data_IF_241964103346
#
_entry.id   IF_241964103346
#
_cell.length_a   1.000
_cell.length_b   1.000
_cell.length_c   1.000
_cell.angle_alpha   90.00
_cell.angle_beta   90.00
_cell.angle_gamma   90.00
#
_symmetry.space_group_name_H-M   'P 1'
#
loop_
_entity.id
_entity.type
_entity.pdbx_description
1 polymer ?
#
# COMPACT_ATOMS: atom_id res chain seq x y z
N UNK A 1 -5.96 -3.96 66.81
CA UNK A 1 -6.94 -3.95 66.16
C UNK A 1 -6.03 -3.17 64.94
N UNK A 2 -5.32 -3.35 64.21
CA UNK A 2 -4.33 -2.96 63.34
C UNK A 2 -5.13 -3.64 61.56
N UNK A 3 -5.57 -1.89 61.05
CA UNK A 3 -6.20 -2.06 59.53
C UNK A 3 -5.10 -2.36 58.46
N UNK A 4 -5.21 -2.93 58.09
CA UNK A 4 -4.38 -3.53 56.39
C UNK A 4 -4.41 -2.73 55.97
N UNK A 5 -3.43 -2.30 55.12
CA UNK A 5 -3.75 -1.24 54.17
C UNK A 5 -3.72 -1.94 52.57
N UNK A 6 -4.50 -2.05 52.34
CA UNK A 6 -4.40 -2.78 50.70
C UNK A 6 -3.33 -1.81 50.05
N UNK A 7 -2.82 -1.97 49.56
CA UNK A 7 -1.89 -1.57 48.17
C UNK A 7 -2.36 -1.55 46.94
N UNK A 8 -3.79 -0.86 46.44
CA UNK A 8 -3.58 -0.93 44.81
C UNK A 8 -2.36 -0.98 43.96
N UNK A 9 -1.97 -2.05 43.41
CA UNK A 9 -1.34 -1.94 42.09
C UNK A 9 -1.35 -1.22 41.40
N UNK A 10 -0.52 -0.11 41.18
CA UNK A 10 -1.21 1.05 39.80
C UNK A 10 -0.99 -0.37 38.92
N UNK A 11 -2.05 0.60 38.00
CA UNK A 11 -2.11 -0.03 36.28
C UNK A 11 -1.12 0.96 35.48
N UNK A 12 0.19 0.41 35.54
CA UNK A 12 1.12 0.84 34.52
C UNK A 12 0.91 1.00 32.88
N UNK A 13 -0.29 1.44 32.80
CA UNK A 13 -0.80 1.46 31.38
C UNK A 13 0.93 2.67 30.66
N UNK A 14 1.27 1.84 29.95
CA UNK A 14 2.52 2.76 28.87
C UNK A 14 2.05 3.33 28.07
N UNK A 15 2.24 4.14 28.24
CA UNK A 15 2.42 4.80 26.64
C UNK A 15 2.49 4.17 25.43
N UNK A 16 1.51 4.06 24.46
CA UNK A 16 1.63 3.29 23.25
C UNK A 16 3.07 3.90 22.21
N UNK A 17 3.61 3.14 22.12
CA UNK A 17 5.06 3.27 20.95
C UNK A 17 4.54 4.05 19.72
N UNK A 18 5.11 4.89 19.15
CA UNK A 18 5.16 5.77 17.53
C UNK A 18 4.89 4.57 16.41
N UNK A 19 5.24 3.21 16.87
CA UNK A 19 4.92 1.85 15.90
C UNK A 19 3.40 1.26 16.54
N UNK A 20 3.38 1.42 18.30
CA UNK A 20 1.82 0.75 18.06
C UNK A 20 0.70 1.60 17.52
N UNK A 21 1.11 2.90 17.78
CA UNK A 21 0.02 4.06 17.38
C UNK A 21 0.11 3.83 15.67
N UNK A 22 1.32 3.90 14.38
CA UNK A 22 0.80 3.80 13.87
C UNK A 22 -0.22 2.23 13.02
N UNK A 23 0.25 1.65 13.84
CA UNK A 23 -0.85 0.04 13.58
C UNK A 23 -2.11 0.03 14.25
N UNK A 24 -2.54 0.98 14.78
CA UNK A 24 -3.38 1.12 15.24
C UNK A 24 -4.23 2.60 14.76
N UNK A 25 -3.63 2.97 13.55
CA UNK A 25 -3.91 3.71 12.37
C UNK A 25 -4.44 5.20 13.04
N UNK A 26 -3.72 5.33 14.14
CA UNK A 26 -3.15 6.91 14.87
C UNK A 26 -2.24 7.69 14.26
N UNK A 27 -1.99 8.90 14.68
CA UNK A 27 -0.82 9.87 14.20
C UNK A 27 0.48 9.43 15.05
N UNK A 28 1.25 9.48 14.35
CA UNK A 28 2.67 8.97 14.65
C UNK A 28 3.44 9.88 14.37
N UNK A 29 5.15 9.97 15.32
CA UNK A 29 5.92 10.73 15.05
C UNK A 29 6.87 10.00 13.53
N UNK A 30 7.54 10.69 12.22
CA UNK A 30 8.39 10.22 11.52
C UNK A 30 9.41 10.29 12.39
N UNK A 31 9.78 10.98 13.11
CA UNK A 31 11.34 11.22 13.95
C UNK A 31 11.48 9.62 14.83
N UNK A 32 10.77 9.02 15.26
CA UNK A 32 10.67 8.02 15.76
C UNK A 32 11.81 7.08 15.01
N UNK A 33 12.90 6.44 16.40
CA UNK A 33 14.03 5.56 15.84
C UNK A 33 13.60 4.30 14.60
N UNK A 34 12.94 3.71 15.01
CA UNK A 34 12.08 2.51 14.93
C UNK A 34 11.47 2.92 13.56
N UNK A 35 10.76 3.74 13.05
CA UNK A 35 9.93 4.45 12.04
C UNK A 35 10.99 4.54 11.05
N UNK A 36 11.98 5.04 11.26
CA UNK A 36 13.41 5.87 10.26
C UNK A 36 14.30 4.50 9.79
N UNK A 37 14.27 3.48 10.96
CA UNK A 37 14.52 2.43 10.54
C UNK A 37 14.44 1.59 9.81
N UNK A 38 12.81 1.15 9.86
CA UNK A 38 12.01 0.46 8.79
C UNK A 38 12.26 1.19 7.28
N UNK A 39 12.00 2.49 7.15
CA UNK A 39 12.55 3.15 6.05
C UNK A 39 13.47 2.99 5.35
N UNK A 40 14.63 3.14 6.04
CA UNK A 40 16.07 2.56 5.42
C UNK A 40 16.40 1.32 5.27
N UNK A 41 16.01 0.40 5.31
CA UNK A 41 15.11 -0.95 4.96
C UNK A 41 15.23 -1.37 4.09
N UNK A 42 13.82 0.18 3.61
CA UNK A 42 13.08 -0.40 2.21
C UNK A 42 13.82 0.35 1.20
N UNK A 43 14.47 1.33 1.38
CA UNK A 43 15.17 2.48 0.86
C UNK A 43 16.45 1.40 0.28
N UNK A 44 16.66 1.09 1.23
CA UNK A 44 17.63 -0.24 0.64
C UNK A 44 16.94 -1.33 -0.02
N UNK A 45 16.22 -2.08 0.12
CA UNK A 45 15.35 -2.99 -0.81
C UNK A 45 14.97 -2.73 -2.20
N UNK A 46 14.83 -1.53 -2.31
CA UNK A 46 14.44 -0.70 -3.82
C UNK A 46 16.29 -0.43 -4.22
N UNK A 47 17.02 0.03 -3.68
CA UNK A 47 18.34 -0.10 -4.25
C UNK A 47 18.66 -1.79 -4.75
N UNK A 48 18.49 -2.84 -3.84
CA UNK A 48 19.11 -3.71 -4.38
C UNK A 48 18.09 -3.78 -5.90
N UNK A 49 16.93 -3.86 -6.38
CA UNK A 49 16.23 -4.11 -7.32
C UNK A 49 16.78 -3.36 -8.29
N UNK A 50 17.36 -2.26 -7.84
CA UNK A 50 17.37 -0.95 -8.86
C UNK A 50 18.67 -1.78 -9.73
N UNK A 51 19.84 -2.46 -8.96
CA UNK A 51 20.96 -2.68 -9.28
C UNK A 51 20.82 -4.11 -9.42
N UNK A 52 20.06 -4.99 -9.81
CA UNK A 52 19.69 -6.25 -10.35
C UNK A 52 19.42 -6.43 -11.36
N UNK A 53 20.12 -7.44 -12.52
CA UNK A 53 20.22 -7.66 -13.67
C UNK A 53 18.86 -7.80 -14.12
N UNK A 54 18.60 -7.01 -15.47
CA UNK A 54 17.36 -7.46 -15.99
C UNK A 54 17.22 -8.18 -17.00
N UNK A 55 18.93 -8.44 -17.45
CA UNK A 55 18.55 -9.86 -18.52
C UNK A 55 19.00 -11.28 -18.19
N UNK A 56 19.00 -11.52 -16.71
CA UNK A 56 18.83 -12.53 -15.93
C UNK A 56 16.98 -12.23 -15.29
N UNK A 57 16.33 -13.19 -15.81
CA UNK A 57 14.42 -12.95 -15.80
C UNK A 57 14.33 -13.72 -13.97
N UNK A 58 15.19 -14.73 -13.87
CA UNK A 58 14.92 -15.12 -12.65
C UNK A 58 16.16 -14.55 -11.39
N UNK A 59 17.12 -14.25 -11.66
CA UNK A 59 17.47 -13.67 -10.56
C UNK A 59 16.71 -12.42 -9.98
N UNK A 60 16.34 -11.46 -11.38
CA UNK A 60 15.82 -10.14 -11.41
C UNK A 60 14.61 -10.57 -10.70
N UNK A 61 13.26 -11.62 -10.47
CA UNK A 61 11.92 -12.06 -10.13
C UNK A 61 12.43 -12.12 -8.82
N UNK A 62 13.39 -12.69 -8.62
CA UNK A 62 13.84 -13.70 -7.32
C UNK A 62 14.31 -12.08 -6.12
N UNK A 63 15.10 -11.15 -6.89
CA UNK A 63 15.32 -9.91 -5.58
C UNK A 63 13.94 -8.82 -5.73
N UNK A 64 13.11 -9.01 -6.72
CA UNK A 64 11.86 -8.64 -6.94
C UNK A 64 10.81 -8.92 -6.28
N UNK A 65 10.88 -10.36 -5.29
CA UNK A 65 10.06 -10.82 -4.54
C UNK A 65 10.37 -11.01 -3.46
N UNK A 66 11.93 -10.88 -3.17
CA UNK A 66 12.47 -10.20 -1.74
C UNK A 66 12.14 -8.84 -1.17
N UNK A 67 11.40 -8.10 -2.03
CA UNK A 67 11.39 -6.57 -1.54
C UNK A 67 9.77 -6.32 -0.68
N UNK A 68 9.04 -7.69 -1.23
CA UNK A 68 7.61 -7.94 -0.84
C UNK A 68 7.52 -8.63 0.47
N UNK A 69 6.23 -8.17 1.50
CA UNK A 69 6.21 -8.75 2.26
C UNK A 69 5.60 -10.37 1.47
N UNK A 70 5.03 -10.55 0.63
CA UNK A 70 4.24 -11.67 0.11
C UNK A 70 4.00 -11.48 -0.85
N UNK A 71 4.49 -12.83 -1.77
CA UNK A 71 3.90 -12.18 -3.68
C UNK A 71 3.96 -14.20 -3.58
N UNK A 72 2.29 -14.14 -4.78
CA UNK A 72 2.08 -15.15 -5.46
C UNK A 72 2.86 -15.24 -6.36
N UNK A 73 2.63 -16.47 -7.56
CA UNK A 73 3.34 -16.93 -8.44
C UNK A 73 2.66 -15.77 -9.53
N UNK A 74 3.93 -15.67 -10.56
CA UNK A 74 3.43 -14.74 -11.46
C UNK A 74 3.88 -13.17 -11.70
N UNK A 75 4.70 -13.02 -10.31
CA UNK A 75 4.58 -12.09 -10.28
C UNK A 75 6.41 -11.19 -11.24
N UNK A 76 5.25 -9.92 -11.82
CA UNK A 76 6.17 -9.11 -12.43
C UNK A 76 6.29 -7.41 -12.01
N UNK A 77 7.80 -7.57 -11.52
CA UNK A 77 7.89 -6.28 -11.45
C UNK A 77 9.09 -5.67 -12.76
N UNK A 78 8.58 -4.50 -13.24
CA UNK A 78 9.65 -3.73 -14.28
C UNK A 78 10.04 -3.05 -13.13
N UNK A 79 11.00 -2.10 -13.98
CA UNK A 79 12.67 -1.64 -13.68
C UNK A 79 11.96 -0.03 -12.92
N UNK A 80 12.68 0.70 -11.92
CA UNK A 80 11.69 2.01 -11.53
C UNK A 80 10.68 1.46 -10.63
N UNK A 81 10.54 0.34 -9.94
CA UNK A 81 10.15 0.32 -8.49
C UNK A 81 10.12 0.46 -7.46
N UNK A 82 9.37 1.29 -6.86
CA UNK A 82 9.79 2.20 -5.53
C UNK A 82 8.64 1.67 -3.99
N UNK A 83 8.98 1.70 -2.90
CA UNK A 83 8.42 1.41 -1.49
C UNK A 83 9.20 1.81 -0.30
N UNK A 84 8.16 2.51 0.51
CA UNK A 84 8.90 3.15 1.85
C UNK A 84 8.88 1.64 2.47
N UNK A 85 8.46 1.20 2.68
CA UNK A 85 9.06 -0.25 3.89
C UNK A 85 9.06 -1.68 3.36
N UNK A 86 9.18 -1.79 2.18
CA UNK A 86 8.77 -3.30 1.58
C UNK A 86 8.21 -4.20 1.58
N UNK A 87 8.13 -4.49 3.77
CA UNK A 87 7.20 -5.65 4.46
C UNK A 87 5.59 -5.29 4.71
N UNK A 88 5.11 -4.26 3.85
CA UNK A 88 3.81 -4.16 3.81
C UNK A 88 2.88 -4.46 2.71
N UNK A 89 3.98 -4.80 2.01
CA UNK A 89 3.21 -5.04 0.32
C UNK A 89 2.90 -6.72 0.14
N UNK A 90 1.66 -7.19 -0.12
CA UNK A 90 0.92 -8.37 -0.11
C UNK A 90 0.29 -8.38 -1.45
N UNK A 91 0.88 -9.27 -2.34
CA UNK A 91 0.56 -9.43 -3.73
C UNK A 91 0.16 -10.90 -3.56
N UNK A 92 -1.20 -11.12 -4.80
CA UNK A 92 -1.49 -12.21 -4.96
C UNK A 92 -0.85 -12.90 -6.38
N UNK A 93 -1.03 -13.60 -6.84
CA UNK A 93 -1.32 -14.69 -8.04
C UNK A 93 -1.21 -13.77 -9.37
N UNK A 94 0.33 -13.55 -10.01
CA UNK A 94 -0.03 -12.70 -11.54
C UNK A 94 -0.11 -11.10 -11.10
N UNK A 95 0.47 -10.97 -10.29
CA UNK A 95 0.58 -9.59 -10.00
C UNK A 95 1.70 -9.42 -10.94
N UNK A 96 1.09 -7.87 -11.98
CA UNK A 96 2.14 -7.12 -12.67
C UNK A 96 2.37 -5.60 -12.46
N UNK A 97 3.44 -5.09 -11.76
CA UNK A 97 3.79 -3.37 -11.57
C UNK A 97 4.59 -2.87 -12.55
N UNK A 98 4.07 -2.39 -13.24
CA UNK A 98 4.86 -2.00 -14.84
C UNK A 98 5.80 -0.98 -14.42
N UNK A 99 6.44 -0.16 -15.00
CA UNK A 99 7.48 0.96 -14.99
C UNK A 99 7.39 2.16 -13.87
N UNK A 100 8.39 2.47 -13.56
CA UNK A 100 8.17 3.19 -12.13
C UNK A 100 6.57 3.15 -11.34
N UNK A 101 6.25 1.97 -10.86
CA UNK A 101 4.96 2.15 -9.34
C UNK A 101 5.86 2.62 -8.29
N UNK A 102 4.97 3.19 -7.97
CA UNK A 102 6.01 3.47 -6.53
C UNK A 102 4.52 3.16 -5.57
N UNK A 103 4.67 2.46 -4.32
CA UNK A 103 3.77 2.42 -3.09
C UNK A 103 4.36 2.53 -1.97
N UNK A 104 3.76 3.55 -1.15
CA UNK A 104 4.44 3.60 0.65
C UNK A 104 3.22 2.78 1.23
N UNK A 105 4.04 1.78 1.15
CA UNK A 105 3.13 0.52 2.01
C UNK A 105 3.46 1.13 3.51
N UNK A 106 3.72 2.35 4.53
CA UNK A 106 3.89 2.68 5.45
C UNK A 106 2.29 1.86 6.84
N UNK A 107 1.29 1.68 5.80
CA UNK A 107 0.24 0.82 6.36
C UNK A 107 0.61 -0.49 5.14
N UNK A 108 0.10 -1.24 5.63
CA UNK A 108 -0.44 -2.62 4.70
C UNK A 108 -1.19 -2.09 3.24
N UNK A 109 -0.57 -2.84 2.11
CA UNK A 109 -1.35 -2.38 1.22
C UNK A 109 -1.50 -4.24 0.40
N UNK A 110 -2.60 -4.71 0.43
CA UNK A 110 -3.33 -5.78 -0.08
C UNK A 110 -3.21 -5.91 -1.28
N UNK A 111 -3.18 -6.77 -2.45
CA UNK A 111 -3.39 -6.47 -3.91
C UNK A 111 -3.57 -8.15 -4.64
N UNK A 112 -4.65 -8.33 -5.05
CA UNK A 112 -5.61 -9.29 -5.21
C UNK A 112 -4.96 -10.42 -6.36
N UNK A 113 -5.43 -10.89 -7.01
CA UNK A 113 -5.46 -11.97 -8.03
C UNK A 113 -5.46 -11.59 -8.92
N UNK A 114 -4.54 -11.52 -10.20
CA UNK A 114 -4.95 -10.93 -11.31
C UNK A 114 -4.50 -9.68 -11.61
N UNK A 115 -3.63 -8.86 -10.65
CA UNK A 115 -3.78 -7.31 -10.86
C UNK A 115 -2.77 -6.45 -11.65
N UNK A 116 -2.62 -5.49 -12.49
CA UNK A 116 -2.34 -4.98 -13.26
C UNK A 116 -1.88 -3.49 -13.30
N UNK A 117 -0.67 -3.03 -12.69
CA UNK A 117 -0.57 -1.62 -12.69
C UNK A 117 0.30 -0.94 -13.53
N UNK A 118 -0.30 -0.25 -14.28
CA UNK A 118 0.21 0.71 -15.49
C UNK A 118 1.17 1.49 -15.20
N UNK A 119 2.18 2.05 -16.02
CA UNK A 119 3.34 2.57 -15.75
C UNK A 119 3.23 3.98 -14.63
N UNK A 120 3.77 4.54 -13.97
CA UNK A 120 3.67 5.40 -12.90
C UNK A 120 2.58 5.69 -11.88
N UNK A 121 1.86 4.31 -11.51
CA UNK A 121 0.93 4.09 -10.73
C UNK A 121 1.62 4.60 -9.48
N UNK A 122 0.77 5.01 -8.66
CA UNK A 122 0.82 5.39 -6.86
C UNK A 122 0.07 5.09 -6.10
N UNK A 123 0.15 4.40 -5.42
CA UNK A 123 -0.63 3.60 -4.10
C UNK A 123 0.24 4.65 -2.82
N UNK A 124 -0.51 5.36 -2.18
CA UNK A 124 -0.34 5.65 -0.89
C UNK A 124 -0.88 5.12 0.07
N UNK A 125 -0.39 4.33 1.26
CA UNK A 125 -0.91 3.80 2.72
C UNK A 125 -0.90 5.03 3.96
N UNK A 126 -0.07 6.42 2.92
CA UNK A 126 0.22 7.22 4.46
C UNK A 126 -0.40 8.23 3.80
N UNK A 127 -0.65 9.36 5.32
CA UNK A 127 -0.75 10.98 4.75
C UNK A 127 -0.38 11.44 5.95
N UNK A 128 -0.67 12.75 5.89
CA UNK A 128 -0.02 14.26 7.15
C UNK A 128 -1.12 14.75 7.65
N UNK A 129 -0.97 15.62 7.91
CA UNK A 129 -2.23 16.31 9.13
C UNK A 129 -2.09 17.83 8.24
N UNK A 130 -3.53 18.24 8.17
CA UNK A 130 -3.60 19.67 7.33
C UNK A 130 -3.17 20.90 7.95
N UNK A 131 -3.23 20.23 9.46
CA UNK A 131 -2.32 21.43 9.82
C UNK A 131 -0.87 21.43 9.64
N UNK A 132 0.05 23.02 9.67
CA UNK A 132 0.75 23.18 9.22
C UNK A 132 2.05 22.80 10.36
N UNK A 133 1.75 23.25 11.55
CA UNK A 133 2.44 22.52 12.80
C UNK A 133 2.12 21.49 12.55
N UNK A 134 1.81 20.71 12.97
CA UNK A 134 1.79 19.36 13.31
C UNK A 134 2.76 18.41 11.95
N UNK A 135 2.73 19.27 10.62
CA UNK A 135 3.03 18.65 9.33
C UNK A 135 5.07 19.12 9.55
N UNK A 136 4.95 20.29 10.71
CA UNK A 136 6.51 20.79 11.16
C UNK A 136 7.07 19.65 12.28
N UNK A 137 6.07 19.00 12.99
CA UNK A 137 6.20 17.99 13.57
C UNK A 137 6.48 16.63 13.37
N UNK A 138 6.81 16.82 12.02
CA UNK A 138 6.97 15.82 11.09
C UNK A 138 5.61 14.54 11.43
N UNK A 139 4.60 15.11 11.92
CA UNK A 139 3.05 14.04 12.18
C UNK A 139 2.58 13.24 10.88
N UNK A 140 2.70 11.98 10.99
CA UNK A 140 1.91 11.05 9.96
C UNK A 140 0.59 10.48 10.33
N UNK A 141 -0.32 9.99 9.51
CA UNK A 141 -1.04 8.94 9.97
C UNK A 141 -0.56 7.60 8.74
N UNK A 142 -1.25 6.56 9.35
CA UNK A 142 -0.91 5.42 7.98
C UNK A 142 -2.62 4.90 7.92
N UNK A 143 -2.58 4.62 6.97
CA UNK A 143 -4.39 3.60 6.59
C UNK A 143 -4.32 2.96 5.07
N UNK A 144 -4.29 1.49 6.27
CA UNK A 144 -4.06 0.75 4.61
C UNK A 144 -4.95 0.40 3.40
N UNK A 145 -4.47 0.12 2.27
CA UNK A 145 -5.26 0.05 0.83
C UNK A 145 -5.18 -1.64 0.54
N UNK A 146 -6.83 -1.46 -0.02
CA UNK A 146 -6.95 -2.94 -0.12
C UNK A 146 -7.13 -2.82 -1.87
N UNK A 147 -6.58 -4.06 -2.46
CA UNK A 147 -6.92 -4.22 -3.97
C UNK A 147 -7.38 -5.29 -4.48
N UNK A 148 -8.70 -5.37 -4.95
CA UNK A 148 -9.64 -6.73 -5.11
C UNK A 148 -8.74 -7.28 -6.07
N UNK A 149 -9.16 -8.50 -6.88
CA UNK A 149 -8.49 -9.07 -7.90
C UNK A 149 -9.24 -8.50 -9.34
N UNK A 150 -8.24 -9.32 -10.35
CA UNK A 150 -8.69 -8.43 -11.83
C UNK A 150 -8.39 -7.39 -11.89
N UNK A 151 -7.91 -6.52 -11.04
CA UNK A 151 -7.75 -4.87 -11.02
C UNK A 151 -6.86 -4.20 -12.21
N UNK A 152 -7.13 -3.72 -12.49
CA UNK A 152 -6.23 -2.67 -13.79
C UNK A 152 -6.40 -0.92 -13.17
N UNK A 153 -4.99 -0.42 -13.13
CA UNK A 153 -4.66 0.65 -12.57
C UNK A 153 -4.00 0.85 -13.55
N UNK A 154 -4.84 1.85 -14.58
CA UNK A 154 -3.94 3.25 -15.50
C UNK A 154 -3.29 3.64 -15.02
N UNK A 155 -2.06 4.07 -16.53
CA UNK A 155 -0.93 4.77 -15.72
C UNK A 155 -1.50 5.64 -15.11
N UNK A 156 -0.30 6.24 -14.56
CA UNK A 156 0.07 7.48 -13.88
C UNK A 156 -1.76 7.71 -12.36
N UNK A 157 -2.27 6.43 -12.43
CA UNK A 157 -3.13 6.72 -11.32
C UNK A 157 -2.59 6.61 -9.79
N UNK A 158 -3.97 7.45 -9.21
CA UNK A 158 -2.96 7.36 -7.65
C UNK A 158 -4.58 7.08 -6.59
N UNK A 159 -3.88 5.82 -5.68
CA UNK A 159 -4.80 5.34 -4.99
C UNK A 159 -4.51 6.24 -3.91
N UNK A 160 -5.56 6.19 -2.72
CA UNK A 160 -5.24 7.35 -1.60
C UNK A 160 -5.28 6.77 -0.10
N UNK A 161 -5.10 7.04 0.78
CA UNK A 161 -4.57 6.02 1.78
C UNK A 161 -6.32 5.94 2.16
N UNK A 162 -6.57 4.79 2.59
CA UNK A 162 -7.41 4.14 3.02
C UNK A 162 -8.83 3.39 2.41
N UNK A 163 -8.43 3.41 1.32
CA UNK A 163 -8.97 3.33 0.13
C UNK A 163 -9.17 1.44 -0.13
N UNK A 164 -10.25 0.94 -0.17
CA UNK A 164 -10.77 -0.23 -0.94
C UNK A 164 -10.89 -0.33 -2.46
N UNK A 165 -10.73 -1.19 -3.22
CA UNK A 165 -11.19 -1.00 -4.73
C UNK A 165 -11.21 -2.67 -4.56
N UNK A 166 -12.95 -2.67 -5.22
CA UNK A 166 -13.39 -4.25 -5.21
C UNK A 166 -12.99 -4.77 -6.36
N UNK A 167 -13.65 -6.04 -6.87
CA UNK A 167 -12.55 -7.33 -7.84
C UNK A 167 -13.25 -6.24 -9.54
N UNK A 168 -12.29 -7.04 -9.91
CA UNK A 168 -12.87 -6.62 -11.55
C UNK A 168 -13.58 -5.21 -11.85
N UNK A 169 -12.34 -4.24 -11.40
CA UNK A 169 -12.22 -2.67 -11.70
C UNK A 169 -11.18 -2.22 -12.13
N UNK A 170 -11.52 -1.56 -13.61
CA UNK A 170 -10.66 -0.41 -14.00
C UNK A 170 -10.72 0.84 -13.68
N UNK A 171 -9.65 1.40 -13.59
CA UNK A 171 -9.50 2.61 -13.40
C UNK A 171 -8.43 3.45 -14.27
N UNK A 172 -9.24 4.63 -14.79
CA UNK A 172 -8.50 4.70 -16.26
C UNK A 172 -7.26 5.68 -15.50
N UNK A 173 -6.14 6.00 -17.09
CA UNK A 173 -4.87 6.63 -16.65
C UNK A 173 -5.45 8.26 -16.15
N UNK A 174 -4.52 8.72 -15.40
CA UNK A 174 -4.28 10.10 -14.39
C UNK A 174 -5.59 10.07 -13.71
N UNK A 175 -6.10 8.84 -13.18
CA UNK A 175 -7.09 9.18 -12.35
C UNK A 175 -6.94 8.73 -10.43
N UNK A 176 -7.61 9.55 -10.03
CA UNK A 176 -7.64 10.03 -8.11
C UNK A 176 -8.53 9.48 -7.64
N UNK A 177 -7.94 8.16 -7.22
CA UNK A 177 -8.92 7.67 -6.29
C UNK A 177 -9.28 7.59 -4.64
N UNK A 178 -9.86 8.88 -4.61
CA UNK A 178 -10.74 9.13 -2.71
C UNK A 178 -11.09 8.32 -2.39
N UNK A 179 -11.97 7.09 -2.78
CA UNK A 179 -12.89 6.39 -2.32
C UNK A 179 -13.04 5.56 -2.73
N UNK A 180 -13.63 4.76 -2.29
CA UNK A 180 -13.83 3.01 -2.01
C UNK A 180 -14.62 2.92 -3.78
N UNK A 181 -14.12 1.73 -4.43
CA UNK A 181 -14.69 1.51 -5.63
C UNK A 181 -14.93 0.65 -5.35
N UNK A 182 -16.31 0.23 -5.90
CA UNK A 182 -17.18 -1.18 -5.93
C UNK A 182 -16.73 -2.11 -6.95
N UNK A 183 -16.62 -3.19 -6.55
CA UNK A 183 -16.77 -4.67 -7.82
C UNK A 183 -17.15 -4.38 -9.05
N UNK A 184 -16.82 -4.80 -10.01
CA UNK A 184 -17.27 -4.98 -11.49
C UNK A 184 -17.36 -3.17 -12.44
N UNK A 185 -16.62 -1.98 -12.02
CA UNK A 185 -16.80 -1.14 -12.76
C UNK A 185 -15.75 -0.86 -13.17
N UNK A 186 -15.88 0.46 -14.37
CA UNK A 186 -14.35 0.97 -14.87
C UNK A 186 -15.07 2.52 -14.17
N UNK A 187 -14.02 2.99 -13.86
CA UNK A 187 -13.64 4.80 -13.36
C UNK A 187 -12.72 5.68 -14.22
N UNK A 188 -12.81 6.74 -14.08
CA UNK A 188 -12.03 7.92 -14.19
C UNK A 188 -12.15 9.17 -13.82
N UNK A 189 -11.03 9.96 -14.04
CA UNK A 189 -11.15 11.07 -13.65
C UNK A 189 -10.16 11.75 -12.04
N UNK A 190 -10.69 13.09 -11.90
CA UNK A 190 -10.02 13.68 -10.52
C UNK A 190 -10.87 14.69 -9.83
N UNK A 191 -11.39 14.04 -9.11
CA UNK A 191 -11.60 13.13 -8.20
C UNK A 191 -12.42 12.07 -8.70
N UNK A 192 -11.87 10.45 -8.96
CA UNK A 192 -11.95 8.99 -9.36
C UNK A 192 -13.84 9.06 -9.37
N UNK A 193 -15.09 8.82 -10.45
CA UNK A 193 -15.81 8.29 -10.69
C UNK A 193 -16.25 7.59 -11.43
N UNK A 194 -17.45 5.78 -10.72
CA UNK A 194 -17.73 4.87 -11.66
C UNK A 194 -18.76 5.85 -12.63
N UNK A 195 -17.95 5.03 -14.02
CA UNK A 195 -18.66 6.35 -15.28
C UNK A 195 -19.52 4.60 -15.74
N UNK A 196 -19.23 3.68 -15.14
CA UNK A 196 -19.72 2.43 -16.43
C UNK A 196 -19.72 1.18 -15.14
N UNK A 197 -20.72 0.31 -15.35
CA UNK A 197 -20.78 -1.02 -14.56
C UNK A 197 -20.78 -2.30 -14.98
N UNK A 198 -19.97 -3.45 -14.72
CA UNK A 198 -19.73 -4.39 -15.75
C UNK A 198 -21.05 -5.26 -15.65
N UNK A 199 -21.61 -5.44 -16.46
CA UNK A 199 -22.81 -7.17 -16.50
C UNK A 199 -22.32 -7.89 -16.67
N UNK A 200 -22.51 -8.94 -15.89
CA UNK A 200 -21.78 -10.54 -15.63
C UNK A 200 -22.13 -11.45 -16.97
N UNK A 201 -23.42 -10.49 -17.66
CA UNK A 201 -24.07 -11.09 -18.94
C UNK A 201 -22.92 -11.18 -20.10
N UNK A 202 -22.12 -9.72 -20.41
CA UNK A 202 -21.25 -9.84 -21.55
C UNK A 202 -20.23 -10.21 -20.66
N UNK A 203 -19.63 -11.11 -20.10
CA UNK A 203 -18.61 -12.25 -20.12
C UNK A 203 -18.91 -13.57 -20.74
N UNK A 204 -20.07 -14.09 -21.03
CA UNK A 204 -20.80 -15.25 -21.89
C UNK A 204 -20.38 -14.91 -23.14
N UNK A 205 -20.96 -13.58 -23.44
CA UNK A 205 -20.85 -13.90 -25.19
C UNK A 205 -19.98 -13.72 -25.64
N UNK A 206 -18.75 -13.41 -25.28
CA UNK A 206 -17.43 -13.28 -25.66
C UNK A 206 -16.25 -14.52 -25.79
N UNK A 207 -16.76 -15.65 -25.36
CA UNK A 207 -16.45 -16.88 -25.35
C UNK A 207 -17.44 -17.80 -26.78
#
# INVERSE_FOLDING_TARGET
>A
MTRAGVTRKGDEGGAMSEHEKLEAGLEYSLEDAEVAARKAEGVAACARLAAADQSDAVGYEATARSILAEAGPGLDIQPGFRCDWSENIHAGDNFTANYNVTIFDIAPVTIGDGCMFGPGVTISAVTHPVDATRRRDRIAQAKPVTIGNDVWLGANALVMPGVTIGDNVVVSAGAVVTRDIPSDSLTMGVPTRVVRRFDHREREATK
#
